data_IF_183014955493
#
_entry.id   IF_183014955493
#
_cell.length_a   1.000
_cell.length_b   1.000
_cell.length_c   1.000
_cell.angle_alpha   90.00
_cell.angle_beta   90.00
_cell.angle_gamma   90.00
#
_symmetry.space_group_name_H-M   'P 1'
#
loop_
_entity.id
_entity.type
_entity.pdbx_description
1 polymer ?
#
# COMPACT_ATOMS: atom_id res chain seq x y z
N UNK A 1 29.58 -0.34 2.73
CA UNK A 1 28.82 0.44 2.62
C UNK A 1 27.37 0.70 3.37
N UNK A 2 27.16 1.62 3.96
CA UNK A 2 25.79 1.47 4.45
C UNK A 2 24.24 1.75 3.75
N UNK A 3 24.69 1.96 2.52
CA UNK A 3 23.68 2.14 1.58
C UNK A 3 22.62 1.07 0.82
N UNK A 4 24.02 -0.93 1.23
CA UNK A 4 23.41 -1.41 0.32
C UNK A 4 22.43 -2.81 1.65
N UNK A 5 21.56 -3.29 1.39
CA UNK A 5 21.17 -4.52 2.69
C UNK A 5 22.25 -5.71 2.63
N UNK A 6 22.21 -5.95 3.88
CA UNK A 6 23.17 -7.11 3.76
C UNK A 6 22.18 -8.23 4.59
N UNK A 7 21.98 -9.64 3.88
CA UNK A 7 20.91 -10.42 4.37
C UNK A 7 21.08 -11.86 3.40
N UNK A 8 20.91 -12.86 3.48
CA UNK A 8 20.69 -13.73 3.15
C UNK A 8 19.33 -14.37 2.04
N UNK A 9 19.92 -15.60 1.95
CA UNK A 9 18.55 -16.23 0.76
C UNK A 9 18.52 -17.42 0.92
N UNK A 10 16.85 -18.14 1.34
CA UNK A 10 16.93 -19.83 1.66
C UNK A 10 17.81 -20.10 2.97
N UNK A 11 19.25 -21.07 2.08
CA UNK A 11 20.02 -21.65 3.46
C UNK A 11 20.82 -20.61 4.03
N UNK A 12 21.10 -19.46 3.33
CA UNK A 12 21.59 -18.28 4.23
C UNK A 12 21.08 -17.67 5.08
N UNK A 13 19.63 -17.58 4.92
CA UNK A 13 18.81 -16.56 5.97
C UNK A 13 17.92 -16.01 4.92
N UNK A 14 17.07 -15.40 5.75
CA UNK A 14 15.91 -14.36 5.67
C UNK A 14 15.40 -13.14 5.65
N UNK A 15 15.16 -12.18 4.90
CA UNK A 15 15.87 -10.45 5.56
C UNK A 15 17.18 -10.23 5.11
N UNK A 16 16.93 -8.90 5.40
CA UNK A 16 18.01 -7.81 5.30
C UNK A 16 18.29 -6.98 6.00
N UNK A 17 19.52 -6.46 7.07
CA UNK A 17 19.73 -5.03 7.68
C UNK A 17 20.74 -4.53 7.32
N UNK A 18 21.58 -3.33 7.80
CA UNK A 18 22.47 -2.74 7.59
C UNK A 18 21.49 -1.09 7.32
N UNK A 19 22.27 0.13 7.95
CA UNK A 19 21.23 1.11 7.41
C UNK A 19 19.63 1.11 7.51
N UNK A 20 19.33 2.12 6.22
CA UNK A 20 17.58 2.08 6.36
C UNK A 20 17.05 0.68 6.03
N UNK A 21 17.41 -0.64 5.80
CA UNK A 21 16.87 -1.93 5.82
C UNK A 21 17.25 -2.07 6.99
N UNK A 22 17.74 -1.73 7.99
CA UNK A 22 17.69 -2.43 9.26
C UNK A 22 16.69 -1.98 9.80
N UNK A 23 16.35 -0.45 9.98
CA UNK A 23 15.21 0.38 10.69
C UNK A 23 14.31 -0.34 9.97
N UNK A 24 13.88 -0.65 8.58
CA UNK A 24 13.02 -0.95 8.23
C UNK A 24 12.11 -2.67 8.59
N UNK A 25 13.63 -2.93 8.74
CA UNK A 25 13.10 -4.59 9.23
C UNK A 25 12.44 -4.84 10.82
N UNK A 26 13.12 -3.47 11.76
CA UNK A 26 13.08 -3.70 12.82
C UNK A 26 11.23 -2.39 13.07
N UNK A 27 11.04 -2.06 12.10
CA UNK A 27 9.60 -1.11 11.83
C UNK A 27 8.41 -1.34 11.27
N UNK A 28 7.23 -1.55 11.97
CA UNK A 28 6.13 -1.84 11.62
C UNK A 28 5.54 -0.63 10.15
N UNK A 29 5.82 -0.88 8.85
CA UNK A 29 4.93 0.45 8.02
C UNK A 29 3.51 0.45 8.11
N UNK A 30 3.05 1.66 8.75
CA UNK A 30 1.67 1.48 9.00
C UNK A 30 0.94 2.19 8.44
N UNK A 31 0.00 1.17 7.35
CA UNK A 31 -0.82 2.38 6.64
C UNK A 31 -1.48 3.29 6.88
N UNK A 32 -2.19 4.55 6.86
CA UNK A 32 -2.82 5.27 7.36
C UNK A 32 -3.22 6.29 6.15
N UNK A 33 -4.52 6.13 6.06
CA UNK A 33 -5.46 6.70 4.95
C UNK A 33 -6.46 7.91 5.48
N UNK A 34 -6.52 9.01 4.74
CA UNK A 34 -7.16 10.13 4.99
C UNK A 34 -8.15 10.64 3.70
N UNK A 35 -9.15 10.16 4.55
CA UNK A 35 -10.27 10.99 3.62
C UNK A 35 -10.61 11.99 3.44
N UNK A 36 -11.05 12.85 2.78
CA UNK A 36 -11.46 14.42 2.76
C UNK A 36 -12.57 14.25 2.26
N UNK A 37 -13.35 15.28 3.29
CA UNK A 37 -15.31 15.99 2.76
C UNK A 37 -15.26 15.20 1.03
N UNK A 38 -14.69 15.85 0.51
CA UNK A 38 -15.09 16.25 -1.22
C UNK A 38 -14.48 14.82 -1.55
N UNK A 39 -14.70 13.91 -1.21
CA UNK A 39 -14.38 12.56 -1.56
C UNK A 39 -15.30 11.73 -2.19
N UNK A 40 -14.90 10.52 -3.17
CA UNK A 40 -15.81 9.67 -3.78
C UNK A 40 -16.67 9.08 -3.00
N UNK A 41 -16.43 9.27 -2.02
CA UNK A 41 -16.87 7.41 -0.91
C UNK A 41 -18.88 7.66 -0.81
N UNK A 42 -18.96 8.59 -1.54
CA UNK A 42 -20.75 8.61 -1.38
C UNK A 42 -21.19 8.14 -2.91
N UNK A 43 -20.36 7.49 -3.54
CA UNK A 43 -20.46 6.47 -5.06
C UNK A 43 -20.50 5.40 -4.93
N UNK A 44 -19.73 5.02 -3.66
CA UNK A 44 -19.52 3.81 -3.57
C UNK A 44 -21.16 3.13 -2.33
N UNK A 45 -21.89 4.15 -1.81
CA UNK A 45 -22.89 3.39 -0.82
C UNK A 45 -24.14 3.93 -2.11
N UNK A 46 -25.03 3.23 -1.70
CA UNK A 46 -26.61 3.26 -2.24
C UNK A 46 -26.88 4.04 -2.32
N UNK A 47 -28.34 4.57 -2.73
CA UNK A 47 -28.75 4.32 -4.22
C UNK A 47 -27.59 4.13 -5.43
N UNK A 48 -27.31 3.09 -6.32
CA UNK A 48 -26.29 2.89 -7.34
C UNK A 48 -26.94 4.06 -8.63
N UNK A 49 -26.33 5.17 -9.29
CA UNK A 49 -26.50 5.72 -10.52
C UNK A 49 -26.62 4.60 -11.78
N UNK A 50 -27.82 4.43 -12.48
CA UNK A 50 -27.64 3.31 -13.50
C UNK A 50 -26.47 3.85 -14.59
N UNK A 51 -26.42 5.39 -14.40
CA UNK A 51 -25.60 5.93 -15.30
C UNK A 51 -24.02 5.96 -15.06
N UNK A 52 -23.69 6.14 -13.68
CA UNK A 52 -22.53 5.90 -12.99
C UNK A 52 -22.01 4.63 -12.96
N UNK A 53 -22.98 3.07 -12.92
CA UNK A 53 -22.42 1.82 -12.81
C UNK A 53 -22.08 2.03 -14.64
N UNK A 54 -22.88 1.97 -15.35
CA UNK A 54 -22.83 2.15 -16.94
C UNK A 54 -20.90 2.42 -16.99
N UNK A 55 -20.65 3.76 -16.87
CA UNK A 55 -19.59 4.28 -16.81
C UNK A 55 -18.12 3.67 -16.08
N UNK A 56 -18.74 3.06 -14.94
CA UNK A 56 -17.33 2.22 -13.52
C UNK A 56 -17.24 1.10 -14.96
N UNK A 57 -18.51 0.30 -15.24
CA UNK A 57 -18.01 -0.65 -15.97
C UNK A 57 -17.15 -0.83 -17.55
N UNK A 58 -17.36 0.37 -17.84
CA UNK A 58 -16.27 0.96 -19.29
C UNK A 58 -14.88 1.65 -18.59
N UNK A 59 -14.60 1.51 -17.51
CA UNK A 59 -13.07 2.05 -16.93
C UNK A 59 -12.86 0.61 -16.13
N UNK A 60 -13.26 -0.38 -15.63
CA UNK A 60 -12.83 -1.69 -15.51
C UNK A 60 -12.73 -2.76 -16.74
#
# INVERSE_FOLDING_TARGET
>A
NPNLPFGGVNSSGIGSCHGIFGFKNFSHERAVMFQSKFGMTKMIYPPYNMSLLKWLKKLL
#
